data_IF_597610851455
#
_entry.id   IF_597610851455
#
_cell.length_a   1.000
_cell.length_b   1.000
_cell.length_c   1.000
_cell.angle_alpha   90.00
_cell.angle_beta   90.00
_cell.angle_gamma   90.00
#
_symmetry.space_group_name_H-M   'P 1'
#
loop_
_entity.id
_entity.type
_entity.pdbx_description
1 polymer ?
#
# COMPACT_ATOMS: atom_id res chain seq x y z
N UNK A 1 -4.11 -10.49 5.84
CA UNK A 1 -4.13 -10.99 7.41
C UNK A 1 -3.86 -10.22 8.30
N UNK A 2 -2.44 -9.90 7.21
CA UNK A 2 -1.59 -8.78 8.59
C UNK A 2 -1.99 -7.67 8.79
N UNK A 3 -2.46 -6.85 7.77
CA UNK A 3 -3.52 -5.55 8.18
C UNK A 3 -4.48 -5.84 9.16
N UNK A 4 -5.26 -6.86 9.01
CA UNK A 4 -6.22 -6.81 9.73
C UNK A 4 -5.87 -7.16 11.32
N UNK A 5 -4.45 -7.75 11.46
CA UNK A 5 -4.21 -8.05 12.78
C UNK A 5 -3.36 -6.70 13.60
N UNK A 6 -3.07 -5.78 12.74
CA UNK A 6 -2.83 -4.86 12.89
C UNK A 6 -3.44 -3.53 13.12
N UNK A 7 -4.96 -3.47 12.45
CA UNK A 7 -6.14 -2.85 12.96
C UNK A 7 -6.48 -3.62 13.72
N UNK A 8 -6.43 -4.49 14.80
CA UNK A 8 -6.96 -4.82 15.23
C UNK A 8 -6.74 -4.85 17.11
N UNK A 9 -5.37 -4.67 17.53
CA UNK A 9 -5.00 -3.94 18.15
C UNK A 9 -4.63 -2.53 18.61
N UNK A 10 -5.04 -2.18 19.78
CA UNK A 10 -4.45 -0.50 20.08
C UNK A 10 -3.08 -0.26 19.81
N UNK A 11 -2.10 -0.94 20.25
CA UNK A 11 -1.01 -1.28 20.47
C UNK A 11 -0.71 -2.33 19.48
N UNK A 12 0.19 -1.84 18.07
CA UNK A 12 0.74 -3.07 17.75
C UNK A 12 1.89 -3.43 17.61
N UNK A 13 1.95 -4.89 17.72
CA UNK A 13 3.65 -5.71 17.94
C UNK A 13 3.82 -5.32 16.68
N UNK A 14 5.28 -4.84 17.09
CA UNK A 14 6.61 -4.42 16.47
C UNK A 14 7.02 -5.63 15.40
N UNK A 15 6.64 -6.91 16.09
CA UNK A 15 7.10 -8.22 15.02
C UNK A 15 5.74 -8.30 14.18
N UNK A 16 4.50 -7.65 14.15
CA UNK A 16 3.49 -7.78 12.79
C UNK A 16 3.96 -6.84 12.31
N UNK A 17 4.10 -5.45 12.42
CA UNK A 17 4.96 -4.60 11.66
C UNK A 17 5.91 -4.76 10.82
N UNK A 18 7.29 -5.44 11.79
CA UNK A 18 8.46 -5.92 10.73
C UNK A 18 7.97 -6.89 9.50
N UNK A 19 7.25 -7.98 10.06
CA UNK A 19 6.67 -9.17 9.16
C UNK A 19 5.80 -8.06 7.60
N UNK A 20 5.45 -7.34 8.21
CA UNK A 20 4.63 -6.70 6.96
C UNK A 20 5.36 -5.64 5.69
N UNK A 21 6.36 -5.16 6.45
CA UNK A 21 7.00 -4.46 6.07
C UNK A 21 8.57 -5.36 4.72
N UNK A 22 8.51 -6.56 5.18
CA UNK A 22 9.47 -7.53 5.05
C UNK A 22 8.76 -8.01 3.25
N UNK A 23 7.44 -8.23 3.70
CA UNK A 23 6.49 -8.76 2.81
C UNK A 23 6.21 -7.60 1.46
N UNK A 24 6.50 -6.59 1.87
CA UNK A 24 6.19 -5.13 0.92
C UNK A 24 7.12 -5.42 0.11
N UNK A 25 8.54 -5.16 1.03
CA UNK A 25 9.96 -5.47 0.09
C UNK A 25 9.86 -6.42 -0.62
N UNK A 26 9.71 -7.85 -0.30
CA UNK A 26 9.97 -9.09 -1.07
C UNK A 26 8.68 -8.78 -2.35
N UNK A 27 7.46 -8.34 -2.36
CA UNK A 27 6.33 -7.76 -2.61
C UNK A 27 6.94 -7.12 -4.54
N UNK A 28 8.14 -6.42 -3.91
CA UNK A 28 8.52 -4.99 -4.67
C UNK A 28 9.57 -5.70 -5.45
N UNK A 29 10.20 -6.57 -4.73
CA UNK A 29 11.62 -7.11 -5.41
C UNK A 29 11.03 -7.68 -6.45
N UNK A 30 10.19 -9.22 -6.01
CA UNK A 30 9.53 -10.15 -7.00
C UNK A 30 8.94 -9.30 -8.10
N UNK A 31 7.87 -8.09 -8.08
CA UNK A 31 7.20 -7.69 -9.32
C UNK A 31 8.24 -7.15 -10.12
N UNK A 32 9.17 -6.34 -9.61
CA UNK A 32 10.36 -5.57 -10.37
C UNK A 32 11.04 -6.66 -10.97
N UNK A 33 11.08 -8.20 -10.62
CA UNK A 33 12.16 -9.11 -11.06
C UNK A 33 11.12 -9.97 -12.29
N UNK A 34 9.48 -9.75 -12.10
CA UNK A 34 8.62 -10.38 -12.90
C UNK A 34 8.20 -9.43 -14.14
N UNK A 35 8.54 -7.81 -14.43
CA UNK A 35 8.46 -6.83 -14.69
C UNK A 35 9.88 -7.09 -16.29
N UNK A 36 11.03 -7.21 -15.61
CA UNK A 36 12.36 -7.16 -16.21
C UNK A 36 12.31 -8.39 -16.98
N UNK A 37 11.47 -9.44 -16.67
CA UNK A 37 11.69 -10.98 -17.78
C UNK A 37 10.35 -10.55 -18.78
N UNK A 38 9.57 -10.23 -18.13
CA UNK A 38 8.41 -9.92 -19.42
C UNK A 38 8.93 -8.91 -20.38
N UNK A 39 9.40 -7.55 -20.01
CA UNK A 39 10.37 -6.82 -20.66
C UNK A 39 11.46 -7.66 -21.50
N UNK A 40 12.11 -8.55 -20.83
CA UNK A 40 13.08 -9.11 -21.87
C UNK A 40 12.31 -10.29 -22.94
N UNK A 41 11.69 -10.63 -22.59
CA UNK A 41 10.68 -11.55 -23.60
C UNK A 41 9.95 -10.82 -25.02
N UNK A 42 9.23 -9.28 -24.27
CA UNK A 42 9.25 -8.33 -25.23
C UNK A 42 9.99 -8.37 -26.40
N UNK A 43 11.18 -7.79 -25.95
CA UNK A 43 12.18 -7.72 -26.69
C UNK A 43 12.58 -8.66 -27.88
N UNK A 44 12.52 -9.74 -27.23
CA UNK A 44 13.10 -11.09 -28.04
C UNK A 44 11.99 -11.23 -28.88
N UNK A 45 10.80 -11.09 -28.43
CA UNK A 45 9.68 -10.82 -29.65
C UNK A 45 9.76 -9.56 -30.76
N UNK A 46 10.11 -8.71 -30.16
CA UNK A 46 9.87 -7.85 -31.36
C UNK A 46 11.75 -8.18 -32.57
N UNK A 47 12.52 -8.44 -31.33
CA UNK A 47 13.44 -8.90 -32.83
C UNK A 47 13.44 -9.93 -33.41
N UNK A 48 12.81 -10.77 -33.08
CA UNK A 48 12.20 -12.19 -33.92
C UNK A 48 11.10 -11.65 -35.37
N UNK A 49 10.44 -10.82 -34.73
CA UNK A 49 9.22 -10.34 -35.66
C UNK A 49 10.51 -9.85 -36.89
N UNK A 50 11.03 -8.64 -36.81
CA UNK A 50 11.94 -7.97 -37.50
C UNK A 50 12.61 -8.82 -38.46
N UNK A 51 12.89 -9.91 -37.94
CA UNK A 51 13.62 -10.98 -38.94
C UNK A 51 12.92 -11.96 -39.75
N UNK A 52 11.56 -11.32 -39.77
CA UNK A 52 10.09 -12.06 -40.42
C UNK A 52 10.18 -13.63 -40.18
N UNK A 53 10.63 -14.03 -39.47
CA UNK A 53 10.45 -15.30 -39.03
C UNK A 53 9.26 -15.80 -37.92
N UNK A 54 8.29 -16.18 -38.93
CA UNK A 54 7.11 -16.25 -38.40
C UNK A 54 7.22 -17.66 -38.47
N UNK A 55 7.45 -18.20 -36.83
CA UNK A 55 7.44 -19.53 -36.44
C UNK A 55 6.40 -19.93 -35.39
N UNK A 56 6.36 -21.42 -35.41
CA UNK A 56 5.44 -22.08 -34.32
C UNK A 56 6.00 -21.41 -32.99
N UNK A 57 7.19 -21.29 -32.88
CA UNK A 57 8.19 -20.61 -31.32
C UNK A 57 7.86 -19.03 -31.16
N UNK A 58 7.55 -18.13 -32.27
CA UNK A 58 7.07 -17.15 -32.14
C UNK A 58 5.86 -16.66 -31.59
N UNK A 59 4.44 -17.74 -32.07
CA UNK A 59 3.72 -17.60 -31.43
C UNK A 59 3.44 -18.08 -30.61
N UNK A 60 4.06 -19.12 -29.53
CA UNK A 60 4.01 -19.89 -28.64
C UNK A 60 4.88 -18.61 -27.71
N UNK A 61 5.90 -18.05 -27.99
CA UNK A 61 6.34 -17.05 -27.50
C UNK A 61 5.30 -15.85 -26.83
N UNK A 62 5.11 -15.39 -28.48
CA UNK A 62 3.57 -13.80 -28.13
C UNK A 62 2.14 -14.39 -27.36
N UNK A 63 1.78 -15.78 -26.97
CA UNK A 63 0.98 -16.34 -26.86
C UNK A 63 1.45 -16.55 -25.13
N UNK A 64 2.10 -17.18 -24.75
CA UNK A 64 2.85 -17.45 -23.12
C UNK A 64 3.31 -15.85 -22.32
N UNK A 65 3.95 -14.32 -23.51
CA UNK A 65 4.01 -13.09 -22.89
C UNK A 65 2.83 -12.49 -22.56
N UNK A 66 1.80 -12.50 -23.88
CA UNK A 66 0.08 -12.19 -23.38
C UNK A 66 -0.26 -12.70 -22.01
N UNK A 67 -0.45 -13.81 -21.66
CA UNK A 67 -0.85 -14.43 -20.41
C UNK A 67 -0.25 -13.86 -19.57
N UNK A 68 1.07 -13.90 -19.03
CA UNK A 68 1.78 -13.77 -18.35
C UNK A 68 1.80 -12.01 -17.87
N UNK A 69 1.60 -11.42 -18.52
CA UNK A 69 1.47 -10.33 -18.70
C UNK A 69 0.53 -10.07 -18.06
N UNK A 70 -0.82 -10.35 -18.65
CA UNK A 70 -2.14 -10.46 -17.81
C UNK A 70 -2.59 -10.66 -16.48
N UNK A 71 -1.69 -11.83 -16.16
CA UNK A 71 -1.53 -12.41 -14.91
C UNK A 71 -0.75 -11.32 -13.96
N UNK A 72 0.39 -11.06 -14.52
CA UNK A 72 1.09 -9.91 -13.67
C UNK A 72 0.62 -8.53 -13.14
N UNK A 73 -0.38 -8.52 -13.95
CA UNK A 73 -1.51 -6.53 -13.95
C UNK A 73 -2.34 -7.42 -13.03
N UNK A 74 -3.00 -8.29 -13.17
CA UNK A 74 -4.19 -9.04 -12.65
C UNK A 74 -3.69 -9.03 -10.79
N UNK A 75 -2.56 -9.74 -10.70
CA UNK A 75 -2.03 -9.46 -9.01
C UNK A 75 -1.64 -8.35 -8.83
N UNK A 76 -0.75 -7.67 -9.84
CA UNK A 76 -0.72 -6.28 -9.16
C UNK A 76 -1.88 -5.06 -8.92
N UNK A 77 -2.92 -5.47 -9.82
CA UNK A 77 -4.39 -4.79 -9.61
C UNK A 77 -4.45 -5.26 -7.68
N UNK A 78 -4.89 -6.68 -7.61
CA UNK A 78 -5.67 -6.79 -6.45
C UNK A 78 -4.21 -6.40 -5.34
N UNK A 79 -2.85 -6.00 -5.08
CA UNK A 79 -2.29 -5.76 -4.60
C UNK A 79 -2.66 -4.34 -4.32
N UNK A 80 -2.35 -3.50 -5.49
CA UNK A 80 -3.47 -2.04 -4.98
C UNK A 80 -4.37 -2.17 -4.37
N UNK A 81 -5.76 -2.72 -4.78
CA UNK A 81 -6.72 -2.65 -4.22
C UNK A 81 -6.82 -3.28 -2.49
N UNK A 82 -5.99 -3.95 -2.25
CA UNK A 82 -5.41 -4.51 -0.63
C UNK A 82 -4.80 -3.06 0.45
N UNK A 83 -4.00 -2.25 -0.61
CA UNK A 83 -3.35 -1.53 0.04
C UNK A 83 -4.33 -0.49 0.23
N UNK A 84 -5.27 0.37 -1.00
CA UNK A 84 -6.24 1.43 -0.88
C UNK A 84 -6.91 0.92 0.59
N UNK A 85 -7.57 -0.43 0.44
CA UNK A 85 -8.67 -0.95 1.25
C UNK A 85 -8.05 -0.86 2.87
N UNK A 86 -6.86 -0.97 3.19
CA UNK A 86 -6.49 -0.88 3.85
C UNK A 86 -6.15 1.04 4.55
N UNK A 87 -5.19 1.57 3.52
CA UNK A 87 -5.20 2.72 3.96
C UNK A 87 -6.90 3.34 4.52
N UNK A 88 -7.93 3.36 3.76
CA UNK A 88 -9.05 3.51 4.08
C UNK A 88 -9.81 3.02 5.45
N UNK A 89 -9.09 1.87 5.97
CA UNK A 89 -9.14 1.13 7.04
C UNK A 89 -8.00 2.14 8.31
N UNK A 90 -7.11 2.45 7.61
CA UNK A 90 -6.52 3.34 9.15
C UNK A 90 -6.75 4.55 9.51
N UNK A 91 -7.62 5.65 7.99
CA UNK A 91 -8.25 6.92 7.99
C UNK A 91 -9.35 6.86 8.81
N UNK A 92 -9.98 5.87 8.66
CA UNK A 92 -11.36 5.24 9.89
C UNK A 92 -11.08 5.79 10.85
N UNK A 93 -9.80 4.73 11.27
CA UNK A 93 -9.46 4.60 12.77
C UNK A 93 -8.75 5.89 13.36
N UNK A 94 -8.31 6.63 12.68
CA UNK A 94 -7.90 8.38 12.90
C UNK A 94 -9.16 8.71 13.30
N UNK A 95 -10.32 9.23 12.33
CA UNK A 95 -11.34 9.36 12.14
C UNK A 95 -11.78 9.59 13.77
N UNK A 96 -12.38 8.04 14.08
CA UNK A 96 -13.07 7.59 15.73
C UNK A 96 -12.20 7.82 16.44
N UNK A 97 -10.62 7.93 16.61
CA UNK A 97 -9.64 8.28 17.49
C UNK A 97 -10.48 10.41 17.92
N UNK A 98 -10.23 10.53 16.84
CA UNK A 98 -10.48 12.44 16.99
C UNK A 98 -11.78 12.41 17.54
N UNK A 99 -13.02 11.81 16.87
CA UNK A 99 -14.02 11.69 17.55
C UNK A 99 -14.26 11.39 19.14
N UNK A 100 -13.61 10.27 19.72
CA UNK A 100 -13.24 10.47 21.34
C UNK A 100 -13.18 11.45 21.92
N UNK A 101 -12.11 12.22 21.19
CA UNK A 101 -11.31 12.93 21.80
C UNK A 101 -12.61 14.73 21.69
N UNK A 102 -13.69 14.10 21.71
CA UNK A 102 -14.77 15.30 21.24
C UNK A 102 -14.34 16.13 20.25
N UNK A 103 -13.53 15.73 19.19
CA UNK A 103 -13.33 16.56 17.65
C UNK A 103 -14.13 15.37 16.72
N UNK A 104 -15.21 16.47 16.29
CA UNK A 104 -15.82 15.65 14.98
C UNK A 104 -15.08 16.23 13.86
N UNK A 105 -14.44 15.73 12.80
CA UNK A 105 -13.89 15.73 12.13
C UNK A 105 -14.29 15.15 10.26
N UNK A 106 -14.73 15.67 9.34
CA UNK A 106 -15.06 15.25 8.24
C UNK A 106 -13.83 14.40 6.95
N UNK A 107 -14.21 13.55 6.30
CA UNK A 107 -13.63 12.82 5.34
C UNK A 107 -12.04 14.01 4.85
N UNK A 108 -12.81 15.15 3.96
CA UNK A 108 -12.40 16.00 3.56
C UNK A 108 -11.04 16.40 4.34
N UNK A 109 -11.69 16.88 5.87
CA UNK A 109 -10.33 17.54 6.49
C UNK A 109 -9.67 16.28 7.14
N UNK A 110 -9.81 15.25 7.36
CA UNK A 110 -8.60 14.13 7.46
C UNK A 110 -7.83 13.52 6.10
N UNK A 111 -7.89 13.97 5.36
CA UNK A 111 -7.30 13.93 3.37
C UNK A 111 -6.51 15.19 3.80
N UNK A 112 -6.94 16.68 4.19
CA UNK A 112 -6.27 17.73 4.00
C UNK A 112 -5.16 17.46 5.49
N UNK A 113 -5.38 16.76 6.41
CA UNK A 113 -4.60 16.56 7.52
C UNK A 113 -3.50 15.33 7.33
N UNK A 114 -3.97 14.36 6.31
CA UNK A 114 -2.61 13.23 5.80
C UNK A 114 -2.06 14.09 4.66
N UNK A 115 -2.26 14.55 3.97
CA UNK A 115 -1.51 15.67 2.81
C UNK A 115 -0.49 16.19 3.23
N UNK A 116 -0.97 17.35 4.00
CA UNK A 116 -0.32 18.58 4.63
C UNK A 116 0.78 17.65 5.86
N UNK A 117 0.69 16.72 6.15
CA UNK A 117 1.43 16.18 6.61
C UNK A 117 1.61 16.80 8.05
N UNK A 118 0.47 17.09 8.72
CA UNK A 118 0.39 18.41 9.90
C UNK A 118 -0.74 18.05 10.49
N UNK A 119 -0.17 16.89 11.33
CA UNK A 119 -1.33 16.47 12.78
C UNK A 119 -1.66 17.35 14.08
N UNK A 120 -0.71 18.53 14.07
CA UNK A 120 -0.94 19.27 15.32
C UNK A 120 -2.21 20.38 15.10
N UNK A 121 -2.71 20.11 13.49
CA UNK A 121 -3.98 20.86 13.31
C UNK A 121 -5.24 20.00 14.58
N UNK A 122 -4.91 19.19 14.23
CA UNK A 122 -5.81 18.23 14.98
C UNK A 122 -5.89 17.68 16.11
N UNK A 123 -4.64 17.26 16.78
CA UNK A 123 -4.20 17.17 18.17
C UNK A 123 -3.93 18.04 18.94
N UNK A 124 -3.76 19.11 18.18
CA UNK A 124 -3.29 20.61 19.31
C UNK A 124 -4.29 21.16 20.53
N UNK A 125 -5.75 20.28 19.94
CA UNK A 125 -6.62 20.54 21.05
C UNK A 125 -7.08 19.61 22.02
N UNK A 126 -6.14 18.56 22.20
CA UNK A 126 -6.48 17.43 22.98
C UNK A 126 -5.86 17.96 23.98
N UNK A 127 -6.64 17.66 25.27
CA UNK A 127 -6.01 18.21 26.46
C UNK A 127 -5.65 16.87 26.89
N UNK A 128 -4.36 16.77 26.91
CA UNK A 128 -3.25 15.64 27.01
C UNK A 128 -3.32 15.26 28.79
N UNK A 129 -4.19 16.07 30.11
CA UNK A 129 -4.31 16.00 31.14
C UNK A 129 -4.87 14.04 31.39
N UNK A 130 -5.71 13.41 30.54
CA UNK A 130 -6.02 12.33 30.81
C UNK A 130 -4.95 11.56 30.12
N UNK A 131 -4.90 9.84 30.62
CA UNK A 131 -3.75 8.62 29.82
C UNK A 131 -4.68 8.13 28.34
N UNK A 132 -6.12 8.76 28.44
CA UNK A 132 -6.96 8.04 27.43
C UNK A 132 -6.36 8.96 26.35
N UNK A 133 -6.62 10.55 26.36
CA UNK A 133 -6.24 11.49 25.56
C UNK A 133 -4.64 11.00 24.57
N UNK A 134 -3.72 11.19 25.73
CA UNK A 134 -2.10 10.43 25.22
C UNK A 134 -2.49 9.15 24.54
N UNK A 135 -3.05 8.15 24.94
CA UNK A 135 -3.46 7.02 24.29
C UNK A 135 -3.99 7.00 22.91
N UNK A 136 -4.85 8.20 23.08
CA UNK A 136 -5.50 8.58 21.31
C UNK A 136 -4.30 8.70 20.39
N UNK A 137 -3.46 9.51 21.16
CA UNK A 137 -2.94 10.57 20.08
C UNK A 137 -1.89 9.56 20.05
N UNK A 138 -1.04 8.81 20.10
CA UNK A 138 -0.10 7.72 20.20
C UNK A 138 -0.83 6.59 19.30
N UNK A 139 -1.63 6.35 18.95
CA UNK A 139 -2.88 5.62 18.10
C UNK A 139 -3.02 6.21 16.93
N UNK A 140 -3.50 7.51 16.93
CA UNK A 140 -3.43 8.15 15.35
C UNK A 140 -2.14 8.83 15.08
N UNK A 141 -1.08 8.95 15.27
CA UNK A 141 0.63 8.56 15.08
C UNK A 141 0.75 7.54 14.47
N UNK A 142 0.65 6.44 15.32
CA UNK A 142 0.82 5.24 14.56
C UNK A 142 -0.08 5.08 13.56
N UNK A 143 -1.09 5.12 13.19
CA UNK A 143 -2.33 5.20 11.98
C UNK A 143 -1.75 6.28 10.80
N UNK A 144 -1.25 6.87 10.95
CA UNK A 144 -0.71 8.05 10.11
C UNK A 144 0.79 7.48 9.70
N UNK A 145 1.54 7.09 10.59
CA UNK A 145 3.06 6.14 10.11
C UNK A 145 2.31 5.54 9.16
N UNK A 146 1.32 4.64 9.55
CA UNK A 146 1.00 3.09 8.68
C UNK A 146 1.15 3.42 7.43
N UNK A 147 -0.24 4.80 7.02
CA UNK A 147 -0.55 5.38 5.78
C UNK A 147 0.65 6.11 5.01
N UNK A 148 1.57 6.59 5.85
CA UNK A 148 2.76 7.13 4.93
C UNK A 148 3.48 6.05 4.38
N UNK A 149 4.21 5.05 5.14
CA UNK A 149 4.61 3.77 4.94
C UNK A 149 4.00 3.08 3.67
N UNK A 150 2.73 3.00 3.49
CA UNK A 150 1.81 2.62 2.77
C UNK A 150 2.15 3.36 0.89
N UNK A 151 1.63 4.29 1.27
CA UNK A 151 1.73 5.48 0.22
C UNK A 151 2.70 5.65 -0.69
N UNK A 152 4.32 5.54 0.44
CA UNK A 152 5.84 5.44 -0.27
C UNK A 152 5.83 3.79 -0.89
N UNK A 153 5.27 3.00 -0.06
CA UNK A 153 5.21 1.93 -1.14
C UNK A 153 4.67 1.56 -2.47
N UNK A 154 3.15 2.70 -2.54
CA UNK A 154 2.57 2.34 -3.85
C UNK A 154 3.20 3.22 -4.76
N UNK A 155 3.89 4.60 -4.52
CA UNK A 155 4.35 5.02 -5.26
C UNK A 155 6.09 4.55 -5.98
N UNK A 156 6.58 3.46 -5.07
CA UNK A 156 7.59 3.45 -5.91
C UNK A 156 7.77 2.50 -6.54
N UNK A 157 6.29 1.15 -6.76
CA UNK A 157 5.98 0.73 -7.48
C UNK A 157 5.46 0.06 -9.05
#
# INVERSE_FOLDING_TARGET
>A
KKHSSILSAPQTDEKIKQELEDLMADIKKTANRARAKLKAIEQNIEQEENTNKSSADLRIRKTQHSTLSRKFVEVMTEYNRTQTDYRERCKGRIQRQLEITGKSTTDDEIEDMLESGNLQVFTGGIVMDSAQAKQTLADIEARHNDIIKLETSIREL
#
